data_IF_428632749690
#
_entry.id   IF_428632749690
#
_cell.length_a   1.000
_cell.length_b   1.000
_cell.length_c   1.000
_cell.angle_alpha   90.00
_cell.angle_beta   90.00
_cell.angle_gamma   90.00
#
_symmetry.space_group_name_H-M   'P 1'
#
loop_
_entity.id
_entity.type
_entity.pdbx_description
1 polymer ?
#
# COMPACT_ATOMS: atom_id res chain seq x y z
N UNK A 1 56.82 -32.50 -9.87
CA UNK A 1 56.49 -31.15 -9.55
C UNK A 1 55.62 -30.60 -10.78
N UNK A 2 55.70 -31.18 -11.69
CA UNK A 2 54.27 -30.85 -12.88
C UNK A 2 53.00 -31.90 -12.52
N UNK A 3 53.56 -33.29 -12.27
CA UNK A 3 52.15 -34.07 -11.97
C UNK A 3 51.30 -33.79 -10.59
N UNK A 4 52.20 -33.16 -9.45
CA UNK A 4 51.60 -32.89 -8.78
C UNK A 4 50.66 -31.52 -8.73
N UNK A 5 51.16 -30.37 -9.75
CA UNK A 5 50.29 -28.95 -9.88
C UNK A 5 49.15 -29.41 -10.81
N UNK A 6 49.22 -30.90 -11.74
CA UNK A 6 48.45 -31.05 -12.66
C UNK A 6 46.86 -31.45 -11.54
N UNK A 7 47.64 -32.64 -10.72
CA UNK A 7 46.49 -32.86 -9.14
C UNK A 7 45.78 -31.83 -8.51
N UNK A 8 46.54 -30.88 -8.35
CA UNK A 8 45.62 -29.85 -7.75
C UNK A 8 45.03 -28.96 -8.47
N UNK A 9 45.57 -28.72 -9.88
CA UNK A 9 44.27 -28.21 -10.86
C UNK A 9 43.24 -29.25 -10.77
N UNK A 10 43.32 -30.15 -10.65
CA UNK A 10 41.37 -31.07 -11.21
C UNK A 10 40.96 -30.89 -9.94
N UNK A 11 41.78 -31.14 -8.62
CA UNK A 11 41.33 -30.93 -7.39
C UNK A 11 40.23 -29.83 -7.25
N UNK A 12 41.38 -28.46 -7.49
CA UNK A 12 40.23 -27.03 -7.82
C UNK A 12 38.96 -27.08 -8.59
N UNK A 13 39.65 -27.54 -9.87
CA UNK A 13 38.26 -27.61 -10.72
C UNK A 13 36.92 -28.73 -9.97
N UNK A 14 37.39 -29.56 -9.62
CA UNK A 14 35.87 -29.95 -9.06
C UNK A 14 35.57 -28.78 -8.35
N UNK A 15 35.67 -28.92 -7.19
CA UNK A 15 36.08 -27.46 -6.13
C UNK A 15 34.90 -26.74 -6.79
N UNK A 16 35.29 -25.97 -7.62
CA UNK A 16 34.75 -24.70 -8.44
C UNK A 16 33.55 -25.10 -8.89
N UNK A 17 33.46 -26.57 -9.75
CA UNK A 17 32.19 -26.95 -10.00
C UNK A 17 30.96 -27.28 -9.09
N UNK A 18 31.61 -27.98 -7.94
CA UNK A 18 30.78 -28.17 -7.10
C UNK A 18 29.81 -26.97 -6.31
N UNK A 19 30.90 -25.99 -6.34
CA UNK A 19 29.90 -24.42 -5.75
C UNK A 19 29.40 -23.90 -6.89
N UNK A 20 29.51 -23.82 -8.42
CA UNK A 20 28.73 -23.70 -9.09
C UNK A 20 27.22 -23.77 -8.66
N UNK A 21 27.11 -25.09 -8.91
CA UNK A 21 25.70 -25.65 -8.89
C UNK A 21 25.06 -25.51 -7.57
N UNK A 22 25.93 -25.44 -6.39
CA UNK A 22 25.15 -24.97 -5.35
C UNK A 22 24.94 -23.54 -5.19
N UNK A 23 25.53 -22.64 -6.15
CA UNK A 23 25.17 -21.50 -6.06
C UNK A 23 23.75 -21.01 -7.19
N UNK A 24 24.14 -21.76 -8.21
CA UNK A 24 22.78 -21.86 -8.81
C UNK A 24 21.15 -22.43 -8.66
N UNK A 25 21.48 -23.31 -7.74
CA UNK A 25 20.28 -23.82 -6.82
C UNK A 25 20.19 -22.78 -5.41
N UNK A 26 20.83 -22.16 -5.23
CA UNK A 26 20.83 -21.05 -3.82
C UNK A 26 19.89 -19.72 -4.47
N UNK A 27 20.40 -19.51 -6.11
CA UNK A 27 19.76 -18.18 -6.85
C UNK A 27 19.07 -18.57 -7.54
N UNK A 28 18.39 -19.97 -7.70
CA UNK A 28 17.12 -20.12 -8.21
C UNK A 28 15.86 -20.21 -7.29
N UNK A 29 16.22 -20.31 -5.86
CA UNK A 29 15.57 -21.13 -4.81
C UNK A 29 14.83 -19.51 -4.22
N UNK A 30 16.31 -18.29 -4.46
CA UNK A 30 15.75 -17.18 -3.43
C UNK A 30 14.93 -15.99 -4.55
N UNK A 31 14.81 -16.41 -5.78
CA UNK A 31 14.21 -15.94 -6.72
C UNK A 31 13.10 -16.30 -6.90
N UNK A 32 12.17 -18.02 -6.47
CA UNK A 32 11.00 -18.72 -6.49
C UNK A 32 10.75 -18.03 -5.22
N UNK A 33 10.93 -17.73 -3.99
CA UNK A 33 10.51 -17.36 -2.94
C UNK A 33 10.39 -15.86 -2.81
N UNK A 34 11.47 -15.19 -3.58
CA UNK A 34 11.15 -13.58 -3.96
C UNK A 34 9.88 -13.55 -4.59
N UNK A 35 9.63 -13.54 -6.30
CA UNK A 35 7.87 -14.04 -7.00
C UNK A 35 7.08 -14.07 -5.72
N UNK A 36 7.24 -15.54 -5.04
CA UNK A 36 6.19 -15.85 -4.15
C UNK A 36 6.12 -14.84 -3.06
N UNK A 37 6.70 -14.25 -2.39
CA UNK A 37 6.47 -12.98 -1.77
C UNK A 37 6.45 -11.65 -2.09
N UNK A 38 6.50 -11.03 -3.35
CA UNK A 38 5.82 -9.92 -4.46
C UNK A 38 4.70 -10.61 -4.58
N UNK A 39 4.28 -11.77 -5.29
CA UNK A 39 2.93 -12.03 -5.49
C UNK A 39 1.82 -11.71 -4.03
N UNK A 40 2.37 -12.44 -3.30
CA UNK A 40 1.52 -12.10 -1.96
C UNK A 40 1.56 -10.76 -1.27
N UNK A 41 2.57 -9.86 -1.49
CA UNK A 41 2.27 -8.48 -1.07
C UNK A 41 1.03 -7.76 -2.12
N UNK A 42 1.42 -8.00 -3.41
CA UNK A 42 0.57 -7.69 -4.67
C UNK A 42 -0.80 -8.00 -3.94
N UNK A 43 -1.49 -9.59 -3.61
CA UNK A 43 -2.40 -9.96 -3.25
C UNK A 43 -2.99 -8.78 -2.22
N UNK A 44 -2.02 -8.97 -1.03
CA UNK A 44 -2.61 -8.44 -0.15
C UNK A 44 -2.99 -6.87 0.06
N UNK A 45 -2.02 -6.06 -1.14
CA UNK A 45 -2.14 -4.50 -1.38
C UNK A 45 -3.50 -4.31 -2.03
N UNK A 46 -3.88 -5.09 -2.61
CA UNK A 46 -5.32 -5.34 -3.27
C UNK A 46 -6.01 -5.12 -2.51
N UNK A 47 -6.05 -6.54 -1.84
CA UNK A 47 -7.42 -6.07 -0.77
C UNK A 47 -7.61 -5.66 0.45
N UNK A 48 -6.18 -4.87 0.58
CA UNK A 48 -6.15 -3.73 1.37
C UNK A 48 -6.74 -2.72 1.14
N UNK A 49 -6.46 -2.26 -0.62
CA UNK A 49 -6.93 -1.26 -1.02
C UNK A 49 -8.65 -1.54 -1.25
N UNK A 50 -9.25 -3.27 -1.40
CA UNK A 50 -10.59 -2.96 -1.54
C UNK A 50 -11.37 -3.21 0.27
N UNK A 51 -10.57 -3.09 1.14
CA UNK A 51 -11.52 -3.27 2.02
C UNK A 51 -11.39 -1.72 2.71
N UNK A 52 -10.44 -1.03 2.27
CA UNK A 52 -10.57 0.32 2.40
C UNK A 52 -11.06 1.39 1.81
N UNK A 53 -11.56 0.90 0.68
CA UNK A 53 -12.80 1.03 -0.20
C UNK A 53 -13.98 0.47 0.11
N UNK A 54 -13.94 -0.30 1.14
CA UNK A 54 -15.61 -1.02 0.93
C UNK A 54 -15.50 -0.69 3.14
N UNK A 55 -14.79 -0.26 3.50
CA UNK A 55 -14.68 0.38 5.19
C UNK A 55 -15.62 1.27 5.09
N UNK A 56 -16.92 1.36 5.99
CA UNK A 56 -17.85 1.78 6.11
C UNK A 56 -17.36 3.47 6.59
N UNK A 57 -15.95 3.53 7.37
CA UNK A 57 -15.86 5.22 6.89
C UNK A 57 -15.93 5.95 5.67
N UNK A 58 -15.77 5.20 4.49
CA UNK A 58 -15.91 6.17 3.08
C UNK A 58 -17.54 6.02 2.93
N UNK A 59 -18.65 5.32 3.67
CA UNK A 59 -19.50 4.91 3.30
C UNK A 59 -20.71 5.71 4.22
N UNK A 60 -20.20 6.72 5.37
CA UNK A 60 -20.66 7.12 6.90
C UNK A 60 -19.42 7.84 6.83
N UNK A 61 -18.99 8.63 5.74
CA UNK A 61 -17.92 10.12 5.68
C UNK A 61 -19.18 10.78 4.74
N UNK A 62 -19.68 11.64 5.64
CA UNK A 62 -20.41 12.60 5.90
C UNK A 62 -19.84 13.75 5.99
N UNK A 63 -19.37 14.26 4.58
CA UNK A 63 -18.05 15.49 4.54
C UNK A 63 -19.26 16.52 4.96
N UNK A 64 -18.96 17.49 5.99
CA UNK A 64 -19.14 19.08 6.37
C UNK A 64 -18.75 19.66 5.28
N UNK A 65 -19.79 20.29 4.55
CA UNK A 65 -19.18 21.46 3.53
C UNK A 65 -20.47 22.46 4.27
N UNK A 66 -19.53 23.75 4.34
CA UNK A 66 -20.28 25.04 4.74
C UNK A 66 -20.40 25.93 3.51
N UNK A 67 -21.10 26.61 3.73
CA UNK A 67 -21.95 27.40 2.25
C UNK A 67 -21.52 28.79 2.67
N UNK A 68 -20.58 29.56 1.19
CA UNK A 68 -19.99 30.72 1.58
C UNK A 68 -20.71 31.71 1.53
N UNK A 69 -21.94 31.64 1.23
CA UNK A 69 -23.21 32.84 0.99
C UNK A 69 -24.22 32.74 1.97
N UNK A 70 -24.62 31.52 2.85
CA UNK A 70 -25.27 31.63 3.83
C UNK A 70 -24.47 31.10 5.32
N UNK A 71 -23.50 30.36 5.48
CA UNK A 71 -22.77 30.01 6.23
C UNK A 71 -23.35 28.47 6.60
N UNK A 72 -24.65 28.31 6.50
CA UNK A 72 -25.36 27.06 6.96
C UNK A 72 -24.24 25.65 6.52
N UNK A 73 -23.75 24.90 7.74
CA UNK A 73 -23.14 23.72 7.14
C UNK A 73 -23.92 22.98 7.35
N UNK A 74 -23.30 21.58 6.13
CA UNK A 74 -24.47 20.45 5.41
C UNK A 74 -23.55 19.06 5.08
N UNK A 75 -24.06 18.40 5.15
CA UNK A 75 -23.05 17.43 5.24
C UNK A 75 -23.32 16.42 3.89
N UNK A 76 -22.42 16.00 3.38
CA UNK A 76 -22.88 15.35 1.41
C UNK A 76 -21.88 14.20 1.47
N UNK A 77 -22.63 13.00 1.54
CA UNK A 77 -22.01 11.77 1.00
C UNK A 77 -20.79 11.60 0.22
N UNK A 78 -19.57 11.13 1.03
CA UNK A 78 -18.86 10.99 -0.21
C UNK A 78 -18.79 9.78 -1.12
N UNK A 79 -19.54 8.91 -0.88
CA UNK A 79 -20.29 8.35 -3.04
C UNK A 79 -20.28 9.38 -4.15
N UNK A 80 -21.67 10.61 -3.37
CA UNK A 80 -21.92 11.81 -3.84
C UNK A 80 -20.58 12.53 -4.90
N UNK A 81 -19.32 12.82 -4.31
CA UNK A 81 -18.40 13.10 -4.92
C UNK A 81 -17.51 12.24 -6.05
N UNK A 82 -17.60 11.03 -5.50
CA UNK A 82 -17.19 10.25 -6.43
C UNK A 82 -17.36 10.02 -7.84
N UNK A 83 -18.83 10.15 -7.67
CA UNK A 83 -19.61 9.95 -8.74
C UNK A 83 -19.82 11.43 -9.88
N UNK A 84 -19.64 12.38 -9.40
CA UNK A 84 -19.16 13.50 -9.69
C UNK A 84 -17.88 14.17 -9.66
N UNK A 85 -16.83 13.38 -10.43
CA UNK A 85 -15.66 14.17 -10.53
C UNK A 85 -15.42 15.27 -11.20
N UNK A 86 -16.34 15.68 -11.83
CA UNK A 86 -15.98 16.69 -12.93
C UNK A 86 -16.25 17.95 -12.31
N UNK A 87 -16.72 18.23 -11.04
CA UNK A 87 -17.07 19.12 -9.96
C UNK A 87 -16.05 20.74 -10.19
N UNK A 88 -16.48 21.58 -10.36
CA UNK A 88 -15.04 22.46 -9.93
C UNK A 88 -14.85 22.89 -8.47
N UNK A 89 -13.57 22.18 -8.39
CA UNK A 89 -12.80 23.02 -7.01
C UNK A 89 -11.83 23.55 -7.19
N UNK A 90 -11.91 24.61 -6.29
CA UNK A 90 -10.81 25.65 -6.00
C UNK A 90 -9.89 24.94 -4.61
N UNK A 91 -8.90 25.03 -4.77
CA UNK A 91 -8.05 24.32 -3.81
C UNK A 91 -7.00 25.31 -3.34
N UNK A 92 -6.64 25.31 -1.85
CA UNK A 92 -5.87 26.88 -1.27
C UNK A 92 -4.91 25.58 -0.57
N UNK A 93 -3.24 25.73 -1.10
CA UNK A 93 -2.92 24.89 -0.13
C UNK A 93 -1.38 26.25 0.52
N UNK A 94 -1.52 25.80 1.78
CA UNK A 94 -0.54 26.48 3.04
C UNK A 94 0.96 25.52 2.83
N UNK A 95 1.64 26.52 2.33
CA UNK A 95 3.26 26.14 2.55
C UNK A 95 3.94 26.39 1.22
N UNK A 96 5.19 26.40 1.22
CA UNK A 96 6.37 26.55 -0.09
C UNK A 96 6.39 26.04 -0.78
N UNK A 97 5.96 25.88 -2.28
CA UNK A 97 6.07 24.93 -3.47
C UNK A 97 5.49 23.35 -3.21
N UNK A 98 6.28 22.16 -3.47
CA UNK A 98 5.77 21.28 -3.57
C UNK A 98 5.57 20.56 -2.52
N UNK A 99 5.60 20.80 -1.16
CA UNK A 99 5.46 20.37 -0.22
C UNK A 99 3.59 20.90 0.38
N UNK A 100 3.53 21.73 0.06
CA UNK A 100 1.99 22.44 0.42
C UNK A 100 0.89 21.61 0.94
N UNK A 101 0.60 21.79 1.88
CA UNK A 101 -0.67 20.76 2.39
C UNK A 101 -1.79 21.41 2.16
N UNK A 102 -3.00 21.06 1.13
CA UNK A 102 -4.23 21.38 1.36
C UNK A 102 -4.93 21.70 2.64
N UNK A 103 -5.33 23.29 2.59
CA UNK A 103 -5.59 23.84 4.25
C UNK A 103 -7.21 23.56 3.68
N UNK A 104 -7.69 24.50 2.41
CA UNK A 104 -9.03 24.56 2.16
C UNK A 104 -9.45 24.01 0.83
N UNK A 105 -10.42 23.66 0.76
CA UNK A 105 -10.74 23.04 -0.81
C UNK A 105 -12.20 23.35 -0.74
N UNK A 106 -12.54 24.24 -1.75
CA UNK A 106 -14.57 24.77 -1.87
C UNK A 106 -15.00 24.21 -3.60
N UNK A 107 -15.84 23.54 -3.04
CA UNK A 107 -16.56 22.71 -4.33
C UNK A 107 -17.78 23.84 -4.63
N UNK A 108 -18.69 23.44 -6.13
CA UNK A 108 -19.37 24.13 -6.25
C UNK A 108 -20.81 22.94 -6.18
N UNK A 109 -21.48 23.19 -4.64
CA UNK A 109 -22.58 22.44 -4.51
C UNK A 109 -23.85 22.75 -4.37
N UNK A 110 -25.07 21.91 -4.54
CA UNK A 110 -26.78 22.60 -4.49
C UNK A 110 -26.05 23.08 -2.82
N UNK A 111 -26.82 24.23 -2.21
CA UNK A 111 -26.94 24.68 -1.01
C UNK A 111 -28.50 24.55 -0.83
N UNK A 112 -28.99 23.07 0.23
CA UNK A 112 -30.38 23.24 0.60
C UNK A 112 -31.01 24.10 1.54
N UNK A 113 -30.34 24.85 1.83
CA UNK A 113 -30.69 26.36 2.54
C UNK A 113 -31.02 27.59 1.66
N UNK A 114 -30.58 27.79 0.24
CA UNK A 114 -30.13 28.79 -0.31
C UNK A 114 -30.85 28.00 -1.73
N UNK A 115 -31.10 26.94 -1.84
CA UNK A 115 -31.65 26.38 -2.99
C UNK A 115 -31.29 26.50 -4.37
N UNK A 116 -29.92 27.14 -4.59
CA UNK A 116 -29.00 27.49 -5.36
C UNK A 116 -27.56 26.63 -5.47
N UNK A 117 -26.92 26.34 -6.97
CA UNK A 117 -25.36 26.24 -6.42
C UNK A 117 -24.66 27.41 -5.94
N UNK A 118 -24.12 26.70 -5.10
CA UNK A 118 -22.89 27.75 -4.49
C UNK A 118 -21.47 27.18 -4.42
N UNK A 119 -20.35 28.33 -4.04
CA UNK A 119 -18.84 27.49 -3.55
C UNK A 119 -19.43 27.14 -1.90
N UNK A 120 -18.98 26.13 -1.44
CA UNK A 120 -19.33 25.42 -0.22
C UNK A 120 -17.91 25.17 0.14
N UNK A 121 -17.35 25.48 1.27
CA UNK A 121 -16.46 24.94 1.90
C UNK A 121 -15.76 23.77 2.58
N UNK A 122 -15.30 23.24 1.84
CA UNK A 122 -14.88 22.00 3.10
C UNK A 122 -13.10 22.11 3.71
N UNK A 123 -12.99 21.76 4.93
CA UNK A 123 -12.20 21.49 5.92
C UNK A 123 -11.35 20.67 6.00
N UNK A 124 -10.26 20.54 5.07
CA UNK A 124 -9.49 18.94 4.69
C UNK A 124 -8.94 18.52 6.04
N UNK A 125 -8.82 18.86 7.03
CA UNK A 125 -8.02 18.34 8.35
C UNK A 125 -9.44 17.56 8.88
N UNK A 126 -10.70 17.73 8.71
CA UNK A 126 -11.87 16.41 9.06
C UNK A 126 -11.59 15.41 8.02
N UNK A 127 -11.92 15.21 7.19
CA UNK A 127 -11.69 14.88 6.14
C UNK A 127 -10.37 13.89 6.05
N UNK A 128 -9.21 14.32 6.38
CA UNK A 128 -8.14 13.40 6.19
C UNK A 128 -7.95 12.48 8.02
N UNK A 129 -9.05 13.12 8.56
CA UNK A 129 -8.62 12.04 10.09
C UNK A 129 -9.99 11.25 9.87
N UNK A 130 -11.16 11.23 9.53
CA UNK A 130 -11.87 10.13 8.67
C UNK A 130 -10.94 9.36 7.97
N UNK A 131 -10.23 9.69 7.08
CA UNK A 131 -9.52 8.70 5.94
C UNK A 131 -8.53 8.15 7.10
N UNK A 132 -8.03 8.23 7.65
CA UNK A 132 -7.38 7.59 8.90
C UNK A 132 -7.54 6.76 10.03
N UNK A 133 -8.64 7.28 10.33
CA UNK A 133 -9.56 6.23 11.15
C UNK A 133 -9.84 4.86 10.30
N UNK A 134 -10.31 5.12 9.35
CA UNK A 134 -10.81 4.05 8.48
C UNK A 134 -9.37 2.98 8.09
N UNK A 135 -8.59 3.92 7.75
CA UNK A 135 -7.04 3.24 7.37
C UNK A 135 -7.25 2.57 8.44
N UNK A 136 -6.97 3.30 9.66
CA UNK A 136 -6.30 2.42 10.88
C UNK A 136 -7.42 1.14 11.67
N UNK A 137 -8.72 1.25 11.19
CA UNK A 137 -9.47 -0.02 11.63
C UNK A 137 -9.08 -1.32 10.82
N UNK A 138 -8.86 -1.18 9.22
CA UNK A 138 -8.76 -1.75 8.32
C UNK A 138 -7.90 -2.52 8.39
N UNK A 139 -6.58 -1.89 9.17
CA UNK A 139 -5.03 -2.64 9.19
C UNK A 139 -5.52 -2.88 10.69
N UNK A 140 -6.18 -2.96 11.43
CA UNK A 140 -6.02 -3.73 12.91
C UNK A 140 -6.83 -4.85 12.00
N UNK A 141 -7.82 -4.87 11.49
CA UNK A 141 -8.53 -6.28 11.36
C UNK A 141 -7.87 -7.38 10.35
N UNK A 142 -7.11 -7.10 9.50
CA UNK A 142 -6.51 -7.80 8.12
C UNK A 142 -4.90 -7.96 8.18
N UNK A 143 -4.33 -6.88 9.31
CA UNK A 143 -2.94 -6.86 9.51
C UNK A 143 -2.76 -8.50 10.28
N UNK A 144 -3.54 -8.84 11.03
CA UNK A 144 -2.88 -9.84 11.78
C UNK A 144 -3.23 -11.29 10.78
N UNK A 145 -4.20 -10.79 9.42
CA UNK A 145 -3.95 -12.13 9.01
C UNK A 145 -2.56 -11.87 7.85
N UNK A 146 -2.44 -11.31 7.80
CA UNK A 146 -1.14 -10.46 6.96
C UNK A 146 0.40 -10.50 7.83
N UNK A 147 0.44 -10.74 8.96
CA UNK A 147 1.58 -11.23 9.36
C UNK A 147 1.47 -12.70 9.87
N UNK A 148 0.53 -13.06 10.14
CA UNK A 148 0.10 -14.99 10.00
C UNK A 148 0.63 -15.45 8.48
N UNK A 149 0.23 -14.78 7.35
CA UNK A 149 1.06 -15.50 6.03
C UNK A 149 2.35 -14.84 5.98
N UNK A 150 2.94 -13.99 6.37
CA UNK A 150 4.49 -13.57 6.34
C UNK A 150 5.14 -14.37 7.11
N UNK A 151 4.80 -14.67 8.20
CA UNK A 151 5.27 -15.69 9.18
C UNK A 151 5.34 -16.82 8.52
N UNK A 152 4.43 -17.34 8.01
CA UNK A 152 4.33 -18.66 7.72
C UNK A 152 5.20 -18.81 5.93
N UNK A 153 5.28 -17.98 4.86
CA UNK A 153 5.76 -17.85 4.31
C UNK A 153 7.52 -17.64 4.78
N UNK A 154 7.60 -16.76 5.64
CA UNK A 154 9.32 -16.72 6.02
C UNK A 154 10.16 -17.91 6.13
N UNK A 155 9.03 -19.00 7.78
CA UNK A 155 9.30 -20.23 7.89
C UNK A 155 9.25 -21.18 6.96
N UNK A 156 8.30 -21.15 6.32
CA UNK A 156 8.72 -22.10 4.83
C UNK A 156 10.32 -21.89 3.82
N UNK A 157 10.69 -20.49 3.72
CA UNK A 157 11.81 -20.10 3.48
C UNK A 157 12.87 -20.41 4.40
N UNK A 158 12.79 -20.01 5.17
CA UNK A 158 14.03 -20.75 6.05
C UNK A 158 14.14 -22.17 6.17
N UNK A 159 12.95 -23.30 6.17
CA UNK A 159 12.85 -24.35 6.27
C UNK A 159 13.74 -24.97 5.19
N UNK A 160 13.41 -23.88 3.81
CA UNK A 160 14.05 -24.82 2.75
C UNK A 160 15.39 -24.28 2.77
N UNK A 161 15.98 -23.38 3.13
CA UNK A 161 16.91 -23.04 2.82
C UNK A 161 18.31 -23.55 4.00
N UNK A 162 17.74 -23.88 5.03
CA UNK A 162 17.80 -24.72 5.94
C UNK A 162 18.11 -26.38 5.12
N UNK A 163 17.17 -26.81 4.84
CA UNK A 163 17.15 -28.38 4.13
C UNK A 163 18.26 -28.28 3.36
N UNK A 164 18.18 -27.00 2.36
CA UNK A 164 19.44 -27.19 1.09
C UNK A 164 20.86 -26.78 1.85
N UNK A 165 21.10 -26.50 3.33
CA UNK A 165 22.65 -26.50 3.28
C UNK A 165 23.00 -27.32 4.41
N UNK A 166 21.43 -28.64 4.71
CA UNK A 166 22.18 -29.85 5.09
C UNK A 166 22.46 -30.96 4.39
N UNK A 167 21.84 -30.95 2.76
CA UNK A 167 21.89 -31.35 1.96
C UNK A 167 23.27 -31.61 1.13
N UNK A 168 23.29 -30.38 0.66
CA UNK A 168 24.23 -29.85 -0.21
C UNK A 168 25.63 -29.16 0.41
#
# INVERSE_FOLDING_TARGET
>A
MEELREQMLAEQAERIARLQMRNEIRMAGLVIWGVLLLGWLIVWFIKLMRDIRRSEAMCSGEISFTCETCGHSFCVPADYLVRHPFMFRKSVYKGNGMTGRTVRQSGRLFCPSCQKKTWCRQDMEESARIGMSGFGEALRKDGLRFLAGAVVLLAAGGIFFTVLNIVF
#
